data_IF_642149669443
#
_entry.id   IF_642149669443
#
_cell.length_a   1.000
_cell.length_b   1.000
_cell.length_c   1.000
_cell.angle_alpha   90.00
_cell.angle_beta   90.00
_cell.angle_gamma   90.00
#
_symmetry.space_group_name_H-M   'P 1'
#
loop_
_entity.id
_entity.type
_entity.pdbx_description
1 polymer ?
#
# COMPACT_ATOMS: atom_id res chain seq x y z
N UNK A 1 -47.68 1.33 -52.11
CA UNK A 1 -46.68 0.08 -52.34
C UNK A 1 -46.04 0.07 -50.26
N UNK A 2 -46.74 -1.15 -49.71
CA UNK A 2 -45.81 -1.53 -48.70
C UNK A 2 -44.53 -1.75 -48.67
N UNK A 3 -43.69 -1.18 -47.62
CA UNK A 3 -42.34 -1.56 -47.75
C UNK A 3 -42.29 -1.45 -46.34
N UNK A 4 -42.81 -2.71 -45.21
CA UNK A 4 -42.23 -2.83 -43.78
C UNK A 4 -41.05 -3.63 -43.65
N UNK A 5 -40.06 -2.60 -43.68
CA UNK A 5 -39.15 -3.15 -42.96
C UNK A 5 -38.13 -2.24 -42.26
N UNK A 6 -38.60 -2.20 -40.99
CA UNK A 6 -36.99 -1.20 -40.16
C UNK A 6 -37.28 -2.19 -39.02
N UNK A 7 -36.36 -3.00 -38.87
CA UNK A 7 -35.11 -3.21 -37.64
C UNK A 7 -35.79 -3.73 -36.23
N UNK A 8 -35.33 -4.72 -35.93
CA UNK A 8 -35.43 -5.37 -34.25
C UNK A 8 -34.29 -4.15 -33.99
N UNK A 9 -35.03 -3.04 -33.19
CA UNK A 9 -34.30 -2.50 -32.15
C UNK A 9 -33.59 -3.72 -30.93
N UNK A 10 -32.08 -4.71 -31.51
CA UNK A 10 -31.45 -4.84 -30.43
C UNK A 10 -31.11 -4.03 -29.69
N UNK A 11 -31.37 -3.19 -28.61
CA UNK A 11 -30.56 -2.56 -27.77
C UNK A 11 -30.27 -3.42 -26.50
N UNK A 12 -29.65 -4.34 -26.89
CA UNK A 12 -28.69 -5.03 -25.46
C UNK A 12 -26.84 -4.47 -24.92
N UNK A 13 -26.69 -3.26 -24.90
CA UNK A 13 -25.38 -3.08 -24.46
C UNK A 13 -25.29 -2.01 -22.86
N UNK A 14 -25.96 -2.74 -22.40
CA UNK A 14 -25.67 -1.77 -21.01
C UNK A 14 -24.38 -2.12 -20.72
N UNK A 15 -23.57 -1.02 -21.26
CA UNK A 15 -21.98 -0.57 -20.54
C UNK A 15 -22.63 0.48 -19.72
N UNK A 16 -22.16 -0.15 -18.19
CA UNK A 16 -22.82 0.81 -17.13
C UNK A 16 -21.38 1.57 -16.85
N UNK A 17 -21.67 2.56 -18.07
CA UNK A 17 -20.64 3.79 -17.55
C UNK A 17 -20.49 4.28 -16.48
N UNK A 18 -19.59 3.65 -16.14
CA UNK A 18 -19.15 4.55 -14.67
C UNK A 18 -18.80 6.07 -15.02
N UNK A 19 -19.72 6.43 -14.75
CA UNK A 19 -19.74 8.50 -14.96
C UNK A 19 -18.68 8.55 -13.76
N UNK A 20 -18.13 9.36 -14.18
CA UNK A 20 -16.35 9.89 -13.51
C UNK A 20 -17.19 10.96 -13.23
N UNK A 21 -16.89 11.82 -11.57
CA UNK A 21 -17.14 13.00 -11.33
C UNK A 21 -16.30 14.17 -12.38
N UNK A 22 -16.62 14.76 -13.02
CA UNK A 22 -16.03 16.00 -13.82
C UNK A 22 -15.13 17.05 -12.47
N UNK A 23 -14.03 16.72 -12.57
CA UNK A 23 -13.05 17.39 -11.64
C UNK A 23 -12.52 18.79 -12.61
N UNK A 24 -12.66 20.16 -11.78
CA UNK A 24 -11.56 21.05 -12.59
C UNK A 24 -10.27 20.51 -13.00
N UNK A 25 -9.89 21.21 -13.93
CA UNK A 25 -8.59 20.79 -14.10
C UNK A 25 -7.69 21.48 -13.35
N UNK A 26 -7.57 22.11 -12.50
CA UNK A 26 -6.73 22.88 -11.56
C UNK A 26 -6.73 21.45 -10.36
N UNK A 27 -7.50 21.12 -10.06
CA UNK A 27 -7.82 20.15 -8.88
C UNK A 27 -7.42 18.94 -9.76
N UNK A 28 -7.38 18.44 -10.88
CA UNK A 28 -6.31 17.39 -11.67
C UNK A 28 -5.02 17.52 -11.44
N UNK A 29 -4.73 18.43 -12.11
CA UNK A 29 -3.36 18.97 -11.11
C UNK A 29 -3.01 18.91 -9.97
N UNK A 30 -3.53 19.34 -9.11
CA UNK A 30 -3.13 19.30 -7.79
C UNK A 30 -2.95 18.17 -7.48
N UNK A 31 -4.24 16.56 -7.46
CA UNK A 31 -3.77 15.55 -7.67
C UNK A 31 -2.67 14.78 -7.82
N UNK A 32 -1.90 15.16 -9.18
CA UNK A 32 -0.84 14.63 -10.04
C UNK A 32 0.23 15.15 -9.18
N UNK A 33 -0.02 16.52 -8.41
CA UNK A 33 1.05 17.10 -8.36
C UNK A 33 1.00 16.08 -6.60
N UNK A 34 0.21 16.28 -5.80
CA UNK A 34 0.02 15.12 -4.50
C UNK A 34 0.77 13.52 -5.12
N UNK A 35 0.31 13.17 -5.92
CA UNK A 35 1.15 12.08 -6.27
C UNK A 35 2.37 11.85 -6.40
N UNK A 36 3.29 12.62 -7.26
CA UNK A 36 4.41 13.04 -7.02
C UNK A 36 5.11 13.20 -6.25
N UNK A 37 4.78 14.29 -5.09
CA UNK A 37 5.38 14.30 -3.54
C UNK A 37 5.02 13.27 -3.40
N UNK A 38 4.08 12.61 -3.07
CA UNK A 38 4.43 11.24 -2.16
C UNK A 38 5.62 10.52 -2.48
N UNK A 39 5.19 9.99 -4.10
CA UNK A 39 6.15 8.97 -4.39
C UNK A 39 7.36 9.22 -4.28
N UNK A 40 8.00 10.59 -4.67
CA UNK A 40 9.52 11.04 -4.16
C UNK A 40 9.83 11.20 -2.88
N UNK A 41 8.78 10.96 -1.94
CA UNK A 41 9.35 11.18 -0.43
C UNK A 41 9.32 9.61 0.45
N UNK A 42 8.41 8.84 -0.68
CA UNK A 42 8.11 7.73 -0.03
C UNK A 42 9.29 6.72 0.64
N UNK A 43 10.56 6.94 0.18
CA UNK A 43 11.70 6.26 0.23
C UNK A 43 12.66 6.53 1.44
N UNK A 44 11.97 8.05 1.74
CA UNK A 44 13.35 8.76 3.24
C UNK A 44 12.55 8.95 4.21
N UNK A 45 11.37 8.38 4.15
CA UNK A 45 10.37 8.87 5.60
C UNK A 45 10.80 7.88 6.64
N UNK A 46 11.04 8.65 7.69
CA UNK A 46 10.70 8.22 8.96
C UNK A 46 9.70 8.13 9.78
N UNK A 47 8.67 6.57 9.56
CA UNK A 47 7.03 7.20 10.54
C UNK A 47 6.88 7.29 11.47
N UNK A 48 8.22 7.13 12.55
CA UNK A 48 8.55 7.65 13.84
C UNK A 48 9.03 9.22 14.15
N UNK A 49 9.59 9.47 13.62
CA UNK A 49 9.82 10.77 13.49
C UNK A 49 8.76 12.07 12.93
N UNK A 50 7.88 12.60 14.15
CA UNK A 50 6.51 13.51 14.19
C UNK A 50 7.03 14.21 12.88
N UNK A 51 7.66 15.23 13.16
CA UNK A 51 7.54 15.97 11.69
C UNK A 51 7.22 15.25 10.15
N UNK A 52 8.43 14.57 9.54
CA UNK A 52 8.17 13.75 8.49
C UNK A 52 6.79 12.71 8.75
N UNK A 53 6.08 12.37 9.50
CA UNK A 53 5.46 11.60 8.98
C UNK A 53 4.01 12.10 9.67
N UNK A 54 4.06 13.15 10.32
CA UNK A 54 2.76 14.89 10.26
C UNK A 54 2.84 14.81 8.20
N UNK A 55 3.78 15.12 8.23
CA UNK A 55 3.73 16.13 6.86
C UNK A 55 3.30 14.99 5.77
N UNK A 56 3.53 13.57 5.74
CA UNK A 56 3.40 12.90 4.79
C UNK A 56 1.79 12.36 5.60
N UNK A 57 1.50 12.21 6.21
CA UNK A 57 0.04 11.73 6.23
C UNK A 57 -1.05 12.79 6.02
N UNK A 58 -0.65 14.30 5.60
CA UNK A 58 -1.27 15.79 5.24
C UNK A 58 -1.45 15.36 3.80
N UNK A 59 -0.29 14.66 3.50
CA UNK A 59 -0.05 14.92 1.75
C UNK A 59 -1.29 13.51 1.75
N UNK A 60 -1.03 12.14 1.95
CA UNK A 60 -1.78 10.98 1.74
C UNK A 60 -3.48 11.33 1.98
N UNK A 61 -3.66 11.63 3.33
CA UNK A 61 -5.05 12.32 3.56
C UNK A 61 -5.82 13.24 2.39
N UNK A 62 -5.21 13.92 1.56
CA UNK A 62 -5.76 14.58 0.61
C UNK A 62 -5.24 13.93 -0.59
N UNK A 63 -4.29 12.71 -0.70
CA UNK A 63 -4.63 12.18 -2.02
C UNK A 63 -5.66 11.20 -2.29
N UNK A 64 -5.81 10.36 -0.99
CA UNK A 64 -6.98 9.41 -0.62
C UNK A 64 -8.18 9.80 -1.65
N UNK A 65 -8.64 11.31 -1.64
CA UNK A 65 -9.97 11.79 -2.42
C UNK A 65 -9.11 11.91 -3.96
N UNK A 66 -8.17 11.96 -4.00
CA UNK A 66 -7.64 12.50 -5.44
C UNK A 66 -7.53 10.77 -6.00
N UNK A 67 -7.40 9.58 -5.39
CA UNK A 67 -7.59 8.28 -5.60
C UNK A 67 -8.59 7.66 -6.47
N UNK A 68 -9.97 7.70 -5.97
CA UNK A 68 -10.80 7.59 -6.92
C UNK A 68 -11.05 8.42 -7.77
N UNK A 69 -10.89 9.70 -8.11
CA UNK A 69 -10.95 10.14 -9.09
C UNK A 69 -9.92 9.76 -10.22
N UNK A 70 -8.62 9.92 -9.86
CA UNK A 70 -7.45 9.71 -10.85
C UNK A 70 -7.79 8.58 -11.28
N UNK A 71 -7.73 7.16 -11.00
CA UNK A 71 -8.73 5.90 -10.91
C UNK A 71 -9.37 6.09 -12.43
N UNK A 72 -10.13 6.94 -12.41
CA UNK A 72 -11.55 6.56 -13.41
C UNK A 72 -11.26 6.89 -14.62
N UNK A 73 -11.40 5.86 -15.57
CA UNK A 73 -11.31 5.54 -16.78
C UNK A 73 -9.69 5.90 -16.94
N UNK A 74 -8.71 5.30 -16.37
CA UNK A 74 -7.41 5.35 -16.30
C UNK A 74 -7.05 4.19 -16.66
N UNK A 75 -5.94 3.91 -17.47
CA UNK A 75 -4.96 2.29 -17.52
C UNK A 75 -5.40 1.56 -16.21
N UNK A 76 -4.86 0.13 -16.53
CA UNK A 76 -4.76 -0.63 -15.43
C UNK A 76 -3.53 -0.35 -14.68
N UNK A 77 -2.53 -0.13 -15.59
CA UNK A 77 -0.93 0.14 -15.09
C UNK A 77 -1.23 1.55 -14.04
N UNK A 78 -1.77 2.35 -14.22
CA UNK A 78 -1.87 3.76 -13.94
C UNK A 78 -3.04 3.44 -12.31
N UNK A 79 -3.77 2.65 -12.19
CA UNK A 79 -4.71 2.03 -11.19
C UNK A 79 -3.82 1.73 -10.54
N UNK A 80 -3.08 0.52 -11.11
CA UNK A 80 -2.42 -0.10 -10.03
C UNK A 80 -1.08 0.68 -9.50
N UNK A 81 -0.76 1.70 -10.17
CA UNK A 81 0.18 2.41 -9.18
C UNK A 81 -0.47 3.29 -8.14
N UNK A 82 -1.16 3.66 -8.36
CA UNK A 82 -2.70 4.74 -7.62
C UNK A 82 -2.34 3.62 -6.19
N UNK A 83 -2.93 2.34 -6.26
CA UNK A 83 -3.18 1.69 -4.84
C UNK A 83 -2.23 1.17 -4.57
N UNK A 84 -0.87 1.20 -5.11
CA UNK A 84 0.50 1.48 -4.62
C UNK A 84 0.61 2.62 -3.34
N UNK A 85 0.36 3.36 -3.90
CA UNK A 85 0.47 5.15 -3.12
C UNK A 85 -0.87 5.16 -2.36
N UNK A 86 -2.02 4.04 -2.75
CA UNK A 86 -2.80 4.46 -1.19
C UNK A 86 -2.62 3.01 -0.30
N UNK A 87 -1.46 2.00 -0.71
CA UNK A 87 -1.20 1.21 0.29
C UNK A 87 -0.49 1.85 1.17
N UNK A 88 0.49 2.56 0.67
CA UNK A 88 1.63 3.24 1.26
C UNK A 88 1.37 4.08 2.25
N UNK A 89 0.12 4.65 2.05
CA UNK A 89 -0.60 6.08 2.68
C UNK A 89 -0.94 5.35 4.32
N UNK A 90 -1.44 3.94 3.99
CA UNK A 90 -2.37 3.24 5.06
C UNK A 90 -1.55 2.69 5.43
N UNK A 91 0.12 2.36 5.48
CA UNK A 91 0.70 1.88 6.32
C UNK A 91 1.69 3.03 7.07
N UNK A 92 1.83 3.92 6.28
CA UNK A 92 2.14 5.27 7.12
C UNK A 92 1.68 5.65 7.94
N UNK A 93 0.09 5.83 7.53
CA UNK A 93 -0.97 6.35 8.92
C UNK A 93 -0.73 5.12 9.79
N UNK A 94 -1.05 4.00 9.67
CA UNK A 94 -0.65 3.19 10.95
C UNK A 94 0.37 2.69 11.59
N UNK A 95 1.79 2.84 10.77
CA UNK A 95 2.62 2.69 11.99
C UNK A 95 3.06 4.16 12.27
N UNK A 96 2.75 5.44 11.73
CA UNK A 96 3.17 6.50 13.02
C UNK A 96 1.72 6.79 13.83
N UNK A 97 0.73 6.33 14.07
CA UNK A 97 -0.22 6.67 14.79
C UNK A 97 -0.67 5.04 15.87
N UNK A 98 -1.29 4.37 15.03
CA UNK A 98 -2.07 3.64 15.84
C UNK A 98 -0.55 2.23 16.80
N UNK A 99 0.33 2.44 15.34
CA UNK A 99 1.10 1.45 15.95
C UNK A 99 2.38 1.85 17.34
N UNK A 100 2.10 3.41 17.09
CA UNK A 100 3.62 4.30 17.61
C UNK A 100 3.82 3.51 19.24
N UNK A 101 2.74 3.24 19.94
CA UNK A 101 2.72 3.19 21.31
C UNK A 101 3.35 1.79 21.39
N UNK A 102 2.80 1.16 20.72
CA UNK A 102 3.53 -0.36 20.51
C UNK A 102 4.86 -0.44 20.28
N UNK A 103 4.99 0.31 18.93
CA UNK A 103 6.77 -0.02 18.59
C UNK A 103 7.63 0.90 19.75
N UNK A 104 7.19 1.65 20.46
CA UNK A 104 8.09 2.23 21.61
C UNK A 104 8.18 1.35 22.81
N UNK A 105 7.22 0.16 23.11
CA UNK A 105 7.30 -0.47 23.93
C UNK A 105 7.91 -1.60 23.31
N UNK A 106 8.60 -2.03 22.21
CA UNK A 106 8.80 -2.95 21.69
C UNK A 106 10.46 -2.57 21.65
N UNK A 107 10.41 -1.26 21.27
CA UNK A 107 12.24 -0.54 21.77
C UNK A 107 13.07 -0.66 22.99
N UNK A 108 11.60 -0.29 23.66
CA UNK A 108 11.94 -0.62 25.14
C UNK A 108 12.47 -1.67 26.03
N UNK A 109 11.84 -2.73 25.15
CA UNK A 109 11.92 -4.17 25.52
C UNK A 109 13.02 -4.45 25.19
N UNK A 110 13.50 -4.12 24.10
CA UNK A 110 15.34 -4.18 23.37
C UNK A 110 15.12 -5.43 23.24
N UNK A 111 14.84 -6.71 22.89
CA UNK A 111 14.48 -7.84 22.96
C UNK A 111 15.48 -8.41 21.58
N UNK A 112 15.93 -9.58 21.52
CA UNK A 112 16.97 -10.16 20.55
C UNK A 112 15.72 -10.09 19.42
N UNK A 113 14.83 -10.83 19.27
CA UNK A 113 13.95 -10.85 18.42
C UNK A 113 13.74 -9.39 17.22
N UNK A 114 13.70 -8.51 18.00
CA UNK A 114 13.55 -6.87 17.19
C UNK A 114 14.91 -6.44 16.66
N UNK A 115 15.96 -6.51 17.49
CA UNK A 115 16.99 -6.24 17.17
C UNK A 115 18.09 -7.19 16.11
N UNK A 116 17.60 -8.16 15.62
CA UNK A 116 17.83 -9.26 15.12
C UNK A 116 17.02 -9.63 14.04
N UNK A 117 15.90 -8.59 13.72
CA UNK A 117 14.74 -8.52 12.33
C UNK A 117 15.47 -8.38 11.44
N UNK A 118 15.44 -9.19 10.49
CA UNK A 118 16.08 -9.09 9.08
C UNK A 118 14.58 -9.48 7.94
N UNK A 119 13.33 -8.66 7.92
CA UNK A 119 12.34 -8.84 7.36
C UNK A 119 12.70 -9.28 5.64
N UNK A 120 13.77 -8.90 4.88
CA UNK A 120 14.27 -9.14 3.33
C UNK A 120 16.40 -9.53 3.57
N UNK A 121 15.72 -10.91 2.99
CA UNK A 121 17.22 -11.51 2.84
C UNK A 121 18.29 -10.56 2.03
N UNK A 122 19.77 -10.75 2.31
CA UNK A 122 20.81 -10.29 1.54
C UNK A 122 20.65 -10.75 -0.23
N UNK A 123 21.10 -10.07 -1.13
CA UNK A 123 20.86 -10.53 -2.65
C UNK A 123 21.71 -12.07 -2.88
N UNK A 124 21.29 -12.63 -3.27
CA UNK A 124 22.20 -14.05 -3.88
C UNK A 124 22.19 -13.86 -5.38
N UNK A 125 23.44 -14.24 -6.41
CA UNK A 125 23.62 -14.21 -7.60
C UNK A 125 22.41 -14.87 -8.31
N UNK A 126 22.48 -16.22 -7.78
CA UNK A 126 21.40 -17.16 -9.11
C UNK A 126 19.91 -16.88 -8.55
N UNK A 127 19.00 -15.95 -9.83
CA UNK A 127 17.84 -15.57 -9.41
C UNK A 127 16.82 -16.41 -9.37
N UNK A 128 16.88 -18.22 -9.28
CA UNK A 128 16.07 -18.86 -8.80
C UNK A 128 16.07 -19.13 -7.24
N UNK A 129 17.41 -19.24 -6.77
CA UNK A 129 17.55 -18.93 -5.58
C UNK A 129 16.89 -17.68 -4.95
N UNK A 130 17.68 -16.93 -5.25
CA UNK A 130 17.02 -15.13 -5.00
C UNK A 130 15.15 -15.88 -4.80
N UNK A 131 15.20 -15.96 -5.67
CA UNK A 131 12.84 -16.23 -5.68
C UNK A 131 12.58 -17.12 -4.64
N UNK A 132 13.73 -18.45 -4.63
CA UNK A 132 13.09 -18.59 -2.68
C UNK A 132 13.56 -18.27 -1.79
N UNK A 133 14.66 -17.96 -1.78
CA UNK A 133 14.45 -17.07 -0.32
C UNK A 133 14.12 -15.94 -0.11
N UNK A 134 13.60 -15.31 -1.27
CA UNK A 134 12.57 -13.96 -1.06
C UNK A 134 11.38 -14.75 -1.04
N UNK A 135 10.82 -15.77 -1.41
CA UNK A 135 9.40 -16.19 -1.20
C UNK A 135 9.47 -17.03 0.30
N UNK A 136 10.35 -17.41 1.06
CA UNK A 136 10.59 -18.05 2.08
C UNK A 136 10.43 -16.62 2.92
N UNK A 137 11.44 -16.34 2.79
CA UNK A 137 11.29 -14.46 3.89
C UNK A 137 10.01 -13.23 3.29
N UNK A 138 9.09 -14.05 2.37
CA UNK A 138 7.82 -13.16 2.55
C UNK A 138 6.77 -14.29 3.90
N UNK A 139 7.03 -15.22 3.33
CA UNK A 139 6.03 -15.60 4.68
C UNK A 139 6.41 -15.71 5.83
N UNK A 140 7.71 -15.50 6.36
CA UNK A 140 8.28 -15.11 7.48
C UNK A 140 8.50 -13.86 7.60
N UNK A 141 7.97 -13.00 6.58
CA UNK A 141 8.16 -11.88 7.52
C UNK A 141 8.69 -10.65 8.58
N UNK A 142 7.34 -11.62 9.63
CA UNK A 142 7.65 -11.01 10.78
C UNK A 142 8.64 -12.11 11.75
N UNK A 143 9.84 -12.42 10.87
CA UNK A 143 10.93 -12.93 11.47
C UNK A 143 10.69 -14.76 11.76
N UNK A 144 11.34 -15.49 12.26
CA UNK A 144 11.68 -16.51 12.36
C UNK A 144 10.41 -17.48 13.66
N UNK A 145 9.80 -18.49 12.90
CA UNK A 145 8.67 -18.74 13.91
C UNK A 145 7.42 -17.56 14.62
N UNK A 146 7.73 -16.12 13.52
CA UNK A 146 7.11 -15.27 13.70
C UNK A 146 7.00 -14.31 15.23
N UNK A 147 8.71 -14.46 15.63
CA UNK A 147 8.61 -13.94 16.65
C UNK A 147 8.43 -12.45 17.02
N UNK A 148 8.58 -11.33 15.75
CA UNK A 148 7.84 -10.32 15.97
C UNK A 148 6.61 -10.03 16.38
N UNK A 149 5.93 -11.24 15.61
CA UNK A 149 3.97 -10.87 15.78
C UNK A 149 4.15 -11.50 17.10
N UNK A 150 4.70 -12.28 17.84
CA UNK A 150 4.73 -12.84 19.32
C UNK A 150 5.08 -11.65 20.15
N UNK A 151 5.98 -10.99 19.99
CA UNK A 151 6.42 -9.65 20.87
C UNK A 151 5.04 -8.87 20.78
N UNK A 152 4.75 -8.62 19.48
CA UNK A 152 3.54 -7.89 19.67
C UNK A 152 2.18 -8.09 20.17
N UNK A 153 1.71 -8.97 20.07
CA UNK A 153 0.65 -9.90 21.10
C UNK A 153 0.97 -9.76 22.59
N UNK A 154 2.02 -9.61 23.30
CA UNK A 154 2.59 -10.02 23.98
C UNK A 154 2.74 -8.89 24.82
N UNK A 155 3.19 -7.67 24.05
CA UNK A 155 3.31 -6.24 24.83
C UNK A 155 2.10 -5.22 24.27
N UNK A 156 1.54 -5.53 23.38
CA UNK A 156 0.17 -4.96 23.03
C UNK A 156 -1.03 -5.18 22.35
N UNK A 157 -1.29 -5.98 21.05
CA UNK A 157 -2.15 -7.02 21.18
C UNK A 157 -2.51 -7.40 19.58
N UNK A 158 -3.19 -8.52 19.74
CA UNK A 158 -3.31 -9.47 18.62
C UNK A 158 -3.57 -8.50 17.30
N UNK A 159 -5.00 -7.21 17.30
CA UNK A 159 -4.77 -6.29 16.01
C UNK A 159 -3.90 -5.99 15.92
N UNK A 160 -3.05 -5.58 16.50
CA UNK A 160 -1.96 -4.30 15.87
C UNK A 160 -0.97 -5.65 15.45
N UNK A 161 -0.95 -6.65 15.68
CA UNK A 161 -0.24 -7.97 15.26
C UNK A 161 -0.40 -8.02 13.56
N UNK A 162 -1.90 -8.37 13.94
CA UNK A 162 -2.30 -8.49 12.07
C UNK A 162 -2.39 -6.99 11.27
N UNK A 163 -2.68 -5.97 11.79
CA UNK A 163 -2.29 -4.90 10.82
C UNK A 163 -1.18 -4.42 10.75
N UNK A 164 0.03 -4.83 11.57
CA UNK A 164 1.41 -4.63 11.35
C UNK A 164 1.96 -5.88 10.13
N UNK A 165 1.72 -6.94 10.33
CA UNK A 165 1.80 -8.05 9.36
C UNK A 165 1.25 -7.40 7.64
N UNK A 166 0.34 -6.88 7.65
CA UNK A 166 -0.75 -6.14 7.09
C UNK A 166 -0.33 -5.20 5.87
N UNK A 167 0.34 -4.15 6.73
CA UNK A 167 0.72 -2.82 6.45
C UNK A 167 2.38 -3.25 5.95
N UNK A 168 3.03 -3.76 6.57
CA UNK A 168 4.23 -3.90 6.43
C UNK A 168 4.79 -5.05 5.05
N UNK A 169 3.56 -6.51 4.44
CA UNK A 169 3.45 -6.76 3.37
C UNK A 169 3.12 -5.86 2.72
N UNK A 170 2.20 -4.99 2.56
CA UNK A 170 1.98 -3.90 1.45
C UNK A 170 3.21 -2.85 1.24
N UNK A 171 3.68 -2.47 2.46
CA UNK A 171 5.28 -2.08 1.88
C UNK A 171 6.24 -2.78 0.84
N UNK A 172 6.34 -4.28 1.32
CA UNK A 172 7.30 -4.57 0.56
C UNK A 172 7.00 -5.17 -1.00
N UNK A 173 5.55 -5.46 -1.09
CA UNK A 173 4.77 -5.57 -2.30
C UNK A 173 5.05 -4.44 -3.44
N UNK A 174 4.83 -3.25 -2.21
CA UNK A 174 5.20 -1.88 -2.93
C UNK A 174 6.75 -1.82 -3.70
N UNK A 175 7.61 -2.30 -3.12
CA UNK A 175 8.95 -2.07 -3.65
C UNK A 175 9.12 -3.52 -4.45
N UNK A 176 8.22 -4.19 -4.90
CA UNK A 176 8.50 -5.40 -5.65
C UNK A 176 8.73 -6.73 -5.03
N UNK A 177 9.16 -6.71 -3.86
CA UNK A 177 9.36 -7.89 -3.27
C UNK A 177 7.86 -8.61 -2.47
N UNK A 178 7.99 -9.67 -2.31
CA UNK A 178 6.36 -10.43 -2.24
C UNK A 178 5.58 -10.35 -2.87
N UNK A 179 5.51 -9.88 -4.07
CA UNK A 179 3.95 -9.72 -5.00
C UNK A 179 3.37 -11.10 -5.35
N UNK A 180 4.09 -11.97 -4.80
CA UNK A 180 3.54 -13.74 -5.16
C UNK A 180 3.16 -14.84 -4.42
N UNK A 181 2.89 -13.50 -3.23
CA UNK A 181 2.27 -14.76 -1.71
C UNK A 181 0.77 -14.80 -1.95
#
# INVERSE_FOLDING_TARGET
>A
MFFLLILLVRSTVGDDEKTCVKFEGTKAFQCLHTLHDISKNAGSIDFYKKEDSDKMNMMCEGFTVCAEYLKCKAEIKVVYYIDKIVSFCAATGFLSTDFKECNHKLYVQNSTCVQEWEPLPDPVEDPVEMAAIQKEACKNILGKESCVEKEIIENCNVELAVNFRKHFLALHRIIGACENL
#
